data_IF_977413832933
#
_entry.id   IF_977413832933
#
_cell.length_a   1.000
_cell.length_b   1.000
_cell.length_c   1.000
_cell.angle_alpha   90.00
_cell.angle_beta   90.00
_cell.angle_gamma   90.00
#
_symmetry.space_group_name_H-M   'P 1'
#
loop_
_entity.id
_entity.type
_entity.pdbx_description
1 polymer ?
#
# COMPACT_ATOMS: atom_id res chain seq x y z
N UNK A 1 -9.52 -14.12 10.61
CA UNK A 1 -8.84 -13.17 11.88
C UNK A 1 -8.63 -12.04 10.84
N UNK A 2 -9.77 -11.10 10.92
CA UNK A 2 -10.01 -9.68 9.88
C UNK A 2 -9.00 -8.64 10.95
N UNK A 3 -7.77 -8.15 10.33
CA UNK A 3 -6.65 -6.90 11.24
C UNK A 3 -7.21 -5.50 9.67
N UNK A 4 -6.49 -4.79 10.32
CA UNK A 4 -6.25 -3.45 10.04
C UNK A 4 -4.52 -3.17 10.26
N UNK A 5 -3.80 -2.77 9.36
CA UNK A 5 -2.42 -2.52 9.54
C UNK A 5 -2.28 -1.21 9.13
N UNK A 6 -1.95 -0.30 9.71
CA UNK A 6 -1.21 1.13 9.02
C UNK A 6 0.43 1.56 9.57
N UNK A 7 0.29 2.09 8.20
CA UNK A 7 2.53 2.29 8.51
C UNK A 7 2.21 3.48 8.18
N UNK A 8 3.60 4.35 8.14
CA UNK A 8 3.80 5.54 7.72
C UNK A 8 5.76 5.20 6.87
N UNK A 9 5.66 5.85 5.81
CA UNK A 9 7.24 5.73 5.38
C UNK A 9 7.63 6.99 4.53
N UNK A 10 9.09 7.15 4.81
CA UNK A 10 9.01 7.93 3.79
C UNK A 10 9.83 7.77 1.98
N UNK A 11 9.20 8.34 0.86
CA UNK A 11 9.68 7.71 -0.23
C UNK A 11 10.75 8.27 -0.57
N UNK A 12 12.08 7.38 -1.05
CA UNK A 12 12.89 7.42 -1.97
C UNK A 12 12.67 8.73 -2.93
N UNK A 13 14.07 9.48 -2.41
CA UNK A 13 14.46 10.51 -3.29
C UNK A 13 14.19 10.56 -5.10
N UNK A 14 14.33 9.74 -5.29
CA UNK A 14 14.55 9.01 -6.61
C UNK A 14 13.12 8.55 -7.26
N UNK A 15 11.82 8.52 -6.29
CA UNK A 15 11.10 8.17 -6.82
C UNK A 15 10.23 9.18 -7.67
N UNK A 16 9.37 9.09 -8.87
CA UNK A 16 8.83 10.51 -9.75
C UNK A 16 7.81 10.25 -9.71
N UNK A 17 7.10 10.97 -9.92
CA UNK A 17 5.35 10.98 -10.37
C UNK A 17 5.31 9.76 -10.92
N UNK A 18 5.52 9.43 -12.01
CA UNK A 18 5.01 8.18 -13.14
C UNK A 18 5.10 6.36 -11.57
N UNK A 19 5.74 6.54 -11.06
CA UNK A 19 6.36 5.44 -10.45
C UNK A 19 5.10 5.57 -9.65
N UNK A 20 4.62 6.30 -9.08
CA UNK A 20 3.96 7.13 -7.26
C UNK A 20 2.38 6.26 -8.48
N UNK A 21 2.28 6.54 -9.70
CA UNK A 21 1.08 6.00 -10.32
C UNK A 21 1.04 4.95 -10.76
N UNK A 22 1.84 4.29 -11.21
CA UNK A 22 2.34 2.94 -11.23
C UNK A 22 2.21 1.90 -9.95
N UNK A 23 2.89 2.68 -8.96
CA UNK A 23 2.35 1.92 -7.80
C UNK A 23 0.83 2.10 -7.03
N UNK A 24 0.22 2.65 -7.35
CA UNK A 24 -1.11 3.08 -6.84
C UNK A 24 -1.88 2.25 -8.11
N UNK A 25 -1.60 1.65 -9.13
CA UNK A 25 -2.44 0.89 -9.92
C UNK A 25 -1.90 -0.61 -9.61
N UNK A 26 -0.52 -0.31 -9.18
CA UNK A 26 -0.06 -2.24 -8.97
C UNK A 26 -0.74 -2.58 -7.58
N UNK A 27 -0.93 -1.79 -6.73
CA UNK A 27 -1.67 -1.54 -5.17
C UNK A 27 -3.09 -2.03 -5.78
N UNK A 28 -3.85 -1.41 -6.75
CA UNK A 28 -5.46 -1.59 -6.64
C UNK A 28 -5.64 -2.99 -7.37
N UNK A 29 -4.33 -3.60 -8.17
CA UNK A 29 -4.75 -4.63 -8.81
C UNK A 29 -4.45 -5.84 -7.48
N UNK A 30 -3.30 -6.13 -6.99
CA UNK A 30 -2.90 -6.45 -6.04
C UNK A 30 -3.93 -6.62 -5.49
N UNK A 31 -3.97 -5.44 -4.61
CA UNK A 31 -5.75 -5.74 -3.14
C UNK A 31 -6.69 -6.19 -3.98
N UNK A 32 -7.36 -5.49 -4.86
CA UNK A 32 -8.23 -6.46 -5.58
C UNK A 32 -8.28 -7.90 -5.65
N UNK A 33 -7.12 -8.80 -5.69
CA UNK A 33 -6.88 -10.28 -6.26
C UNK A 33 -7.60 -10.48 -4.87
N UNK A 34 -6.31 -9.99 -3.81
CA UNK A 34 -6.51 -10.50 -2.94
C UNK A 34 -7.26 -10.51 -1.74
N UNK A 35 -8.32 -9.88 -2.42
CA UNK A 35 -9.85 -8.79 -1.45
C UNK A 35 -8.96 -8.46 0.09
N UNK A 36 -8.19 -7.39 -0.21
CA UNK A 36 -7.87 -6.39 0.44
C UNK A 36 -8.34 -4.99 0.24
N UNK A 37 -8.63 -4.32 1.83
CA UNK A 37 -8.98 -2.67 1.30
C UNK A 37 -8.12 -2.27 1.81
N UNK A 38 -8.22 -0.97 1.61
CA UNK A 38 -7.55 0.07 2.57
C UNK A 38 -7.10 2.07 1.48
N UNK A 39 -6.50 2.48 2.32
CA UNK A 39 -6.32 3.48 1.49
C UNK A 39 -4.66 3.44 1.45
N UNK A 40 -4.29 4.31 0.52
CA UNK A 40 -2.53 4.72 0.18
C UNK A 40 -2.36 6.17 0.09
N UNK A 41 -2.11 6.39 0.57
CA UNK A 41 -1.78 8.53 0.27
C UNK A 41 -0.19 8.72 0.29
N UNK A 42 -0.30 9.38 -0.87
CA UNK A 42 1.50 10.01 -0.89
C UNK A 42 1.04 11.46 -0.50
N UNK A 43 1.78 12.44 0.11
CA UNK A 43 1.94 13.48 0.89
C UNK A 43 3.21 13.82 1.18
N UNK A 44 4.05 14.80 0.25
CA UNK A 44 4.97 15.43 0.80
C UNK A 44 6.26 14.22 0.81
N UNK A 45 6.73 13.97 0.21
CA UNK A 45 7.48 12.55 -0.24
C UNK A 45 7.50 11.64 1.33
N UNK A 46 6.39 11.11 1.53
CA UNK A 46 5.39 10.79 2.80
C UNK A 46 4.58 9.65 2.42
N UNK A 47 4.20 8.29 2.40
CA UNK A 47 3.41 7.19 2.12
C UNK A 47 2.98 6.99 3.62
N UNK A 48 1.21 7.23 3.61
CA UNK A 48 0.80 6.84 4.83
C UNK A 48 -0.35 5.37 4.01
N UNK A 49 -0.74 4.40 5.04
CA UNK A 49 -0.84 3.25 4.27
C UNK A 49 -1.75 2.83 5.40
N UNK A 50 -3.07 2.41 5.11
CA UNK A 50 -3.78 1.43 6.15
C UNK A 50 -4.09 0.51 4.75
N UNK A 51 -3.94 -0.85 5.58
CA UNK A 51 -4.36 -2.06 4.74
C UNK A 51 -5.56 -3.17 5.64
N UNK A 52 -6.37 -3.62 4.95
CA UNK A 52 -7.82 -3.84 6.11
C UNK A 52 -7.53 -5.74 5.15
N UNK A 53 -8.02 -6.60 5.82
CA UNK A 53 -8.38 -8.09 4.95
C UNK A 53 -7.88 -8.94 6.25
N UNK A 54 -8.06 -10.47 5.64
CA UNK A 54 -7.64 -11.32 6.65
C UNK A 54 -6.34 -11.64 6.85
N UNK A 55 -6.35 -11.95 8.10
CA UNK A 55 -4.95 -12.66 8.71
C UNK A 55 -4.01 -13.27 7.31
N UNK A 56 -4.61 -14.31 6.96
CA UNK A 56 -3.56 -14.98 5.81
C UNK A 56 -2.95 -14.45 4.78
N UNK A 57 -3.69 -13.46 4.44
CA UNK A 57 -3.17 -12.48 3.43
C UNK A 57 -2.23 -11.70 3.65
N UNK A 58 -2.09 -11.24 4.76
CA UNK A 58 -0.85 -10.08 5.34
C UNK A 58 0.03 -10.64 5.04
N UNK A 59 0.35 -11.71 4.89
CA UNK A 59 2.05 -11.56 4.57
C UNK A 59 3.27 -11.80 3.16
N UNK A 60 2.29 -10.85 2.46
CA UNK A 60 3.09 -10.44 1.46
C UNK A 60 3.40 -9.23 1.31
N UNK A 61 3.02 -8.19 1.91
CA UNK A 61 3.48 -6.81 1.83
C UNK A 61 4.74 -6.80 2.47
N UNK A 62 5.82 -7.13 2.03
CA UNK A 62 7.10 -7.09 2.33
C UNK A 62 7.94 -5.58 1.81
N UNK A 63 8.38 -4.66 1.90
CA UNK A 63 8.88 -3.55 1.41
C UNK A 63 10.52 -3.66 1.21
#
# INVERSE_FOLDING_TARGET
MFLTISYVSSASEKLTIEDIEMLMIDTKVNNNRNNIRGILVYIDRNFFQIIEGEYHISKYTKG
#
